data_IF_699872510951
#
_entry.id   IF_699872510951
#
_cell.length_a   1.000
_cell.length_b   1.000
_cell.length_c   1.000
_cell.angle_alpha   90.00
_cell.angle_beta   90.00
_cell.angle_gamma   90.00
#
_symmetry.space_group_name_H-M   'P 1'
#
loop_
_entity.id
_entity.type
_entity.pdbx_description
1 polymer ?
#
# COMPACT_ATOMS: atom_id res chain seq x y z
N UNK A 1 -12.45 -3.02 5.95
CA UNK A 1 -10.80 -3.46 5.92
C UNK A 1 -11.10 -4.73 5.87
N UNK A 2 -10.11 -5.46 5.12
CA UNK A 2 -9.79 -7.22 5.02
C UNK A 2 -8.41 -7.33 5.79
N UNK A 3 -7.92 -8.38 6.57
CA UNK A 3 -7.13 -9.38 6.42
C UNK A 3 -6.09 -8.73 5.51
N UNK A 4 -4.78 -9.10 5.96
CA UNK A 4 -4.03 -9.54 4.54
C UNK A 4 -3.54 -11.07 4.61
N UNK A 5 -3.74 -11.16 2.99
CA UNK A 5 -3.33 -12.40 2.16
C UNK A 5 -1.59 -12.66 2.81
N UNK A 6 -1.53 -14.04 2.71
CA UNK A 6 -0.32 -14.21 2.84
C UNK A 6 0.74 -13.92 1.38
N UNK A 7 0.24 -14.05 0.36
CA UNK A 7 1.22 -13.20 -0.54
C UNK A 7 0.94 -11.44 -0.67
N UNK A 8 0.11 -11.45 0.34
CA UNK A 8 0.80 -9.81 0.37
C UNK A 8 1.81 -8.89 1.52
N UNK A 9 2.46 -7.51 0.93
CA UNK A 9 3.71 -7.16 1.93
C UNK A 9 2.97 -6.93 2.87
N UNK A 10 3.51 -7.48 4.36
CA UNK A 10 3.25 -7.18 5.70
C UNK A 10 4.09 -5.55 6.03
N UNK A 11 4.94 -4.98 4.83
CA UNK A 11 5.69 -3.88 5.23
C UNK A 11 6.10 -3.19 4.01
N UNK A 12 5.92 -1.78 3.81
CA UNK A 12 6.17 -0.96 2.41
C UNK A 12 7.01 0.29 3.42
N UNK A 13 8.28 0.32 2.77
CA UNK A 13 9.25 1.49 3.44
C UNK A 13 9.04 1.61 4.96
N UNK A 14 9.11 2.78 5.96
CA UNK A 14 8.69 2.79 6.78
C UNK A 14 7.10 2.22 7.59
N UNK A 15 6.47 1.91 6.66
CA UNK A 15 5.36 1.77 7.45
C UNK A 15 4.72 0.01 7.43
N UNK A 16 4.29 -0.09 8.55
CA UNK A 16 3.94 -1.60 8.89
C UNK A 16 2.18 -2.02 8.14
N UNK A 17 1.76 -2.51 7.78
CA UNK A 17 0.32 -2.64 6.87
C UNK A 17 -0.41 -3.75 8.04
N UNK A 18 -1.56 -3.20 7.74
CA UNK A 18 -2.82 -3.85 9.30
C UNK A 18 -3.47 -4.41 8.30
N UNK A 19 -4.00 -4.12 7.16
CA UNK A 19 -4.68 -4.70 6.23
C UNK A 19 -5.24 -4.00 5.16
N UNK A 20 -6.04 -4.87 3.85
CA UNK A 20 -6.23 -3.95 2.94
C UNK A 20 -7.36 -3.47 2.64
N UNK A 21 -7.57 -2.19 2.72
CA UNK A 21 -8.42 -1.09 2.79
C UNK A 21 -9.60 -1.33 1.31
N UNK A 22 -8.56 -1.70 0.12
CA UNK A 22 -9.40 -1.78 -1.14
C UNK A 22 -7.99 -2.23 -2.40
N UNK A 23 -8.65 -2.68 -3.48
CA UNK A 23 -7.91 -3.39 -4.66
C UNK A 23 -8.68 -2.40 -6.13
N UNK A 24 -8.06 -1.75 -7.06
CA UNK A 24 -9.31 -1.70 -8.20
C UNK A 24 -8.00 -1.86 -9.43
N UNK A 25 -8.03 -1.25 -10.42
CA UNK A 25 -7.58 -1.30 -11.54
C UNK A 25 -5.72 -1.26 -11.47
N UNK A 26 -5.58 0.60 -10.90
CA UNK A 26 -3.99 0.78 -11.07
C UNK A 26 -3.54 0.25 -9.59
N UNK A 27 -4.13 -0.79 -8.83
CA UNK A 27 -3.19 -1.46 -7.99
C UNK A 27 -3.97 -1.35 -6.05
N UNK A 28 -3.07 -1.77 -5.18
CA UNK A 28 -3.83 -1.75 -4.06
C UNK A 28 -3.76 -1.15 -2.65
N UNK A 29 -4.62 -0.51 -1.62
CA UNK A 29 -5.13 0.21 -0.48
C UNK A 29 -4.44 -0.29 0.34
N UNK A 30 -4.00 0.10 0.94
CA UNK A 30 -3.79 -0.65 2.56
C UNK A 30 -3.70 -0.31 3.86
N UNK A 31 -4.44 -0.12 5.29
CA UNK A 31 -4.20 0.56 6.26
C UNK A 31 -2.92 0.06 6.81
N UNK A 32 -1.88 1.43 7.19
CA UNK A 32 -0.64 1.45 7.65
C UNK A 32 -0.01 1.98 8.75
N UNK A 33 0.55 1.36 9.51
CA UNK A 33 1.19 2.25 10.96
C UNK A 33 2.60 2.94 10.54
N UNK A 34 2.88 3.56 10.92
CA UNK A 34 3.94 4.54 11.25
C UNK A 34 4.83 3.95 12.40
N UNK A 35 6.21 4.52 12.18
CA UNK A 35 7.16 3.86 13.39
C UNK A 35 6.61 4.76 14.21
N UNK A 36 6.37 5.92 14.58
CA UNK A 36 6.10 6.96 15.37
C UNK A 36 4.15 6.76 15.52
N UNK A 37 3.66 6.00 15.32
CA UNK A 37 2.19 5.31 15.91
C UNK A 37 1.04 6.26 14.95
N UNK A 38 1.17 6.57 13.62
CA UNK A 38 0.57 7.56 13.08
C UNK A 38 -0.03 6.14 12.07
N UNK A 39 -1.67 6.28 12.01
CA UNK A 39 -2.75 5.43 10.87
C UNK A 39 -2.30 6.34 9.75
N UNK A 40 -1.96 5.38 8.79
CA UNK A 40 -1.64 5.94 7.33
C UNK A 40 -2.64 5.40 6.28
N UNK A 41 -2.76 5.67 5.32
CA UNK A 41 -3.61 4.73 4.10
C UNK A 41 -1.99 4.73 2.78
N UNK A 42 -1.65 3.48 2.33
CA UNK A 42 -0.53 3.17 1.74
C UNK A 42 -1.14 2.61 0.68
N UNK A 43 -0.96 3.38 -0.39
CA UNK A 43 -1.64 3.08 -2.22
C UNK A 43 0.04 2.06 -2.78
N UNK A 44 0.00 1.28 -3.11
CA UNK A 44 0.81 -0.01 -4.01
C UNK A 44 0.38 0.17 -5.30
N UNK A 45 1.30 0.76 -6.42
CA UNK A 45 0.52 1.11 -7.86
C UNK A 45 1.35 -0.74 -8.41
N UNK A 46 0.03 -1.52 -9.61
CA UNK A 46 0.70 -2.35 -9.56
C UNK A 46 2.37 -1.89 -10.97
N UNK A 47 2.91 -2.78 -11.29
CA UNK A 47 4.22 -2.69 -11.80
C UNK A 47 3.90 -2.35 -13.40
N UNK A 48 2.69 -2.91 -13.89
CA UNK A 48 2.04 -2.36 -15.32
C UNK A 48 2.69 -0.62 -15.56
N UNK A 49 1.96 -0.33 -14.34
CA UNK A 49 1.56 1.63 -14.13
C UNK A 49 2.70 1.61 -13.42
N UNK A 50 3.69 1.11 -12.77
CA UNK A 50 4.55 1.87 -12.14
C UNK A 50 5.43 2.47 -13.51
N UNK A 51 5.77 2.12 -15.23
CA UNK A 51 6.23 2.57 -16.15
C UNK A 51 5.90 3.87 -16.70
N UNK A 52 4.89 4.69 -16.39
CA UNK A 52 4.33 5.93 -16.36
C UNK A 52 4.64 6.62 -15.52
N UNK A 53 5.62 7.60 -15.93
CA UNK A 53 6.99 8.21 -15.29
C UNK A 53 6.09 9.43 -14.29
N UNK A 54 4.67 9.47 -14.32
CA UNK A 54 4.04 10.23 -13.39
C UNK A 54 3.47 10.29 -11.56
N UNK A 55 3.75 8.50 -11.41
CA UNK A 55 3.33 8.36 -10.25
C UNK A 55 4.35 8.08 -9.15
N UNK A 56 5.15 8.50 -9.35
CA UNK A 56 6.73 9.03 -8.59
C UNK A 56 6.41 9.57 -7.78
N UNK A 57 5.83 10.90 -7.72
CA UNK A 57 5.50 12.14 -6.75
C UNK A 57 4.64 12.11 -6.00
N UNK A 58 4.38 11.58 -4.51
CA UNK A 58 3.73 11.99 -3.75
C UNK A 58 3.62 11.19 -2.51
#
# INVERSE_FOLDING_TARGET
>A
MRPLDTDEPTVVGPYRLLGRLGSGGMGRVYLGRSAGGRTVAVKIVHPHFALDEEFRAR
#
